data_IF_630751981687
#
_entry.id   IF_630751981687
#
_cell.length_a   1.000
_cell.length_b   1.000
_cell.length_c   1.000
_cell.angle_alpha   90.00
_cell.angle_beta   90.00
_cell.angle_gamma   90.00
#
_symmetry.space_group_name_H-M   'P 1'
#
loop_
_entity.id
_entity.type
_entity.pdbx_description
1 polymer ?
#
# COMPACT_ATOMS: atom_id res chain seq x y z
N UNK A 1 -1.54 30.01 5.80
CA UNK A 1 -1.01 28.90 5.30
C UNK A 1 -1.29 27.69 5.54
N UNK A 2 -1.13 27.98 7.01
CA UNK A 2 -1.63 26.95 8.27
C UNK A 2 -3.17 26.79 8.76
N UNK A 3 -3.70 28.55 8.34
CA UNK A 3 -5.35 28.35 7.93
C UNK A 3 -5.86 27.75 7.05
N UNK A 4 -5.14 27.54 5.70
CA UNK A 4 -6.15 26.37 4.78
C UNK A 4 -6.18 25.22 5.31
N UNK A 5 -4.84 24.77 5.86
CA UNK A 5 -5.29 23.40 6.69
C UNK A 5 -6.25 23.57 7.95
N UNK A 6 -6.01 24.31 8.87
CA UNK A 6 -7.08 24.48 9.81
C UNK A 6 -8.91 24.05 8.95
N UNK A 7 -9.34 23.54 9.46
CA UNK A 7 -10.96 23.37 8.91
C UNK A 7 -11.09 22.23 7.64
N UNK A 8 -10.09 22.19 6.59
CA UNK A 8 -10.10 21.28 5.54
C UNK A 8 -9.22 20.02 5.92
N UNK A 9 -8.70 19.63 6.52
CA UNK A 9 -7.99 18.22 6.99
C UNK A 9 -8.43 16.87 6.31
N UNK A 10 -10.12 16.79 6.95
CA UNK A 10 -10.44 15.42 5.89
C UNK A 10 -10.81 15.28 4.12
N UNK A 11 -10.54 16.99 3.78
CA UNK A 11 -10.27 16.86 2.42
C UNK A 11 -9.02 16.33 1.64
N UNK A 12 -7.93 16.78 2.68
CA UNK A 12 -6.54 16.49 2.03
C UNK A 12 -6.23 14.81 2.46
N UNK A 13 -7.07 14.68 2.98
CA UNK A 13 -6.87 12.95 3.44
C UNK A 13 -8.14 12.02 2.69
N UNK A 14 -8.85 13.16 2.00
CA UNK A 14 -9.51 12.48 0.28
C UNK A 14 -8.87 12.15 0.05
N UNK A 15 -8.33 13.43 -0.68
CA UNK A 15 -7.72 13.75 -1.88
C UNK A 15 -6.68 12.66 -1.92
N UNK A 16 -5.56 12.41 -0.62
CA UNK A 16 -4.56 11.66 -0.74
C UNK A 16 -5.11 10.14 -0.50
N UNK A 17 -6.34 9.51 -0.53
CA UNK A 17 -6.81 8.14 -0.23
C UNK A 17 -7.02 8.08 -2.29
N UNK A 18 -7.71 9.50 -2.77
CA UNK A 18 -8.25 9.10 -4.39
C UNK A 18 -6.74 8.82 -5.30
N UNK A 19 -5.84 9.89 -4.61
CA UNK A 19 -4.19 9.38 -5.42
C UNK A 19 -4.17 7.90 -5.09
N UNK A 20 -3.94 7.21 -3.86
CA UNK A 20 -3.56 6.01 -3.50
C UNK A 20 -4.51 5.00 -4.09
N UNK A 21 -5.95 4.98 -4.41
CA UNK A 21 -6.67 4.26 -5.18
C UNK A 21 -6.40 4.23 -6.41
N UNK A 22 -6.35 5.31 -7.08
CA UNK A 22 -5.43 5.35 -8.72
C UNK A 22 -4.15 4.66 -8.85
N UNK A 23 -3.57 4.93 -8.31
CA UNK A 23 -2.29 4.03 -7.79
C UNK A 23 -2.61 2.10 -8.01
N UNK A 24 -3.45 1.92 -7.14
CA UNK A 24 -3.69 0.58 -6.69
C UNK A 24 -4.53 0.25 -7.79
N UNK A 25 -5.47 0.54 -8.19
CA UNK A 25 -6.18 0.17 -9.82
C UNK A 25 -5.69 0.47 -11.07
N UNK A 26 -4.21 1.05 -11.27
CA UNK A 26 -3.31 0.83 -12.26
C UNK A 26 -3.00 0.00 -11.86
N UNK A 27 -1.78 -0.49 -10.49
CA UNK A 27 -1.51 -1.60 -10.59
C UNK A 27 -2.37 -2.90 -11.07
N UNK A 28 -3.41 -3.24 -10.73
CA UNK A 28 -4.73 -4.20 -10.83
C UNK A 28 -5.10 -4.42 -11.72
N UNK A 29 -4.83 -3.44 -12.73
CA UNK A 29 -4.97 -3.08 -13.87
C UNK A 29 -3.92 -3.99 -14.98
N UNK A 30 -2.73 -3.55 -14.73
CA UNK A 30 -1.62 -3.66 -15.38
C UNK A 30 -0.51 -4.80 -14.64
N UNK A 31 -1.36 -5.12 -13.72
CA UNK A 31 -0.52 -6.65 -13.11
C UNK A 31 0.17 -7.91 -14.39
N UNK A 32 -1.00 -8.12 -15.16
CA UNK A 32 -0.43 -9.48 -15.87
C UNK A 32 0.64 -8.94 -16.58
N UNK A 33 0.81 -7.71 -16.79
CA UNK A 33 1.70 -7.08 -17.80
C UNK A 33 3.09 -6.98 -16.96
N UNK A 34 3.15 -6.09 -15.92
CA UNK A 34 4.20 -6.70 -15.15
C UNK A 34 4.88 -7.48 -14.46
N UNK A 35 3.69 -8.81 -14.03
CA UNK A 35 4.20 -10.07 -13.94
C UNK A 35 5.05 -10.70 -15.33
N UNK A 36 4.56 -10.56 -16.58
CA UNK A 36 4.88 -10.68 -17.67
C UNK A 36 6.72 -10.30 -18.08
N UNK A 37 6.48 -9.17 -17.37
CA UNK A 37 7.93 -8.43 -17.43
C UNK A 37 8.89 -9.12 -16.52
N UNK A 38 8.46 -9.86 -15.23
CA UNK A 38 9.34 -9.94 -14.89
C UNK A 38 9.47 -11.46 -14.70
N UNK A 39 9.03 -12.32 -15.70
CA UNK A 39 8.93 -13.59 -16.13
C UNK A 39 9.64 -13.61 -17.41
N UNK A 40 10.21 -12.90 -17.86
CA UNK A 40 11.63 -12.62 -18.89
C UNK A 40 12.28 -11.97 -18.53
N UNK A 41 12.69 -11.75 -17.37
CA UNK A 41 14.03 -11.17 -16.32
C UNK A 41 14.86 -12.38 -16.39
N UNK A 42 16.03 -13.15 -16.63
CA UNK A 42 16.56 -14.60 -16.35
C UNK A 42 17.46 -14.24 -14.84
N UNK A 43 17.25 -15.00 -14.66
CA UNK A 43 17.52 -15.17 -13.00
C UNK A 43 19.34 -15.43 -12.57
N UNK A 44 20.01 -14.74 -13.74
CA UNK A 44 20.92 -14.08 -13.06
C UNK A 44 21.18 -13.21 -13.38
N UNK A 45 20.73 -11.98 -13.61
CA UNK A 45 20.90 -10.51 -13.85
C UNK A 45 19.76 -10.17 -12.01
N UNK A 46 19.18 -11.14 -11.37
CA UNK A 46 18.63 -11.22 -10.17
C UNK A 46 19.36 -10.89 -8.86
N UNK A 47 20.22 -11.23 -9.39
CA UNK A 47 21.47 -10.47 -8.22
C UNK A 47 21.44 -9.36 -7.90
N UNK A 48 20.86 -8.23 -7.66
CA UNK A 48 20.94 -7.16 -7.06
C UNK A 48 21.54 -7.33 -5.64
N UNK A 49 22.54 -7.53 -5.27
CA UNK A 49 23.15 -6.98 -4.60
C UNK A 49 23.80 -5.63 -4.26
N UNK A 50 22.92 -4.81 -3.57
CA UNK A 50 23.28 -3.46 -3.46
C UNK A 50 22.44 -2.99 -1.62
N UNK A 51 23.40 -3.61 -1.24
CA UNK A 51 23.00 -2.92 0.44
C UNK A 51 21.75 -2.70 0.72
N UNK A 52 21.40 -4.01 1.43
CA UNK A 52 19.96 -4.99 1.76
C UNK A 52 18.86 -3.62 2.53
N UNK A 53 20.17 -3.09 3.53
CA UNK A 53 19.05 -2.56 4.44
C UNK A 53 18.95 -1.63 4.11
N UNK A 54 19.20 -0.99 3.32
CA UNK A 54 19.00 0.84 2.54
C UNK A 54 17.59 0.42 1.60
N UNK A 55 17.73 -0.65 0.53
CA UNK A 55 16.81 -0.83 -0.22
C UNK A 55 15.53 -1.17 0.33
N UNK A 56 15.75 -2.02 1.83
CA UNK A 56 14.68 -2.70 2.65
C UNK A 56 13.72 -1.46 3.36
N UNK A 57 14.48 -0.53 4.26
CA UNK A 57 14.13 1.18 4.54
C UNK A 57 13.13 1.77 3.28
N UNK A 58 13.65 1.81 2.41
CA UNK A 58 13.02 2.73 0.99
C UNK A 58 11.90 1.78 0.83
N UNK A 59 11.88 0.42 0.83
CA UNK A 59 10.55 -0.04 0.49
C UNK A 59 9.72 0.10 1.53
N UNK A 60 9.94 -0.01 3.36
CA UNK A 60 9.13 -0.09 4.23
C UNK A 60 8.39 1.83 4.64
N UNK A 61 9.28 2.82 3.79
CA UNK A 61 9.04 4.07 3.32
C UNK A 61 7.71 4.63 2.33
N UNK A 62 8.20 3.67 1.53
CA UNK A 62 7.27 3.67 0.71
C UNK A 62 5.67 3.24 0.81
N UNK A 63 5.69 1.80 1.48
CA UNK A 63 4.63 1.17 1.89
C UNK A 63 3.61 1.77 3.42
N UNK A 64 4.76 2.89 3.96
CA UNK A 64 4.07 3.70 5.09
C UNK A 64 2.87 4.67 4.15
N UNK A 65 3.65 5.51 3.32
CA UNK A 65 3.26 6.59 2.94
C UNK A 65 2.15 5.99 1.47
N UNK A 66 2.22 4.93 1.09
CA UNK A 66 1.57 4.29 0.09
C UNK A 66 0.02 3.73 1.12
N UNK A 67 0.08 2.87 1.90
CA UNK A 67 -0.95 2.12 3.22
C UNK A 67 -0.79 2.23 4.39
N UNK A 68 0.03 2.41 4.78
CA UNK A 68 0.20 2.10 6.52
C UNK A 68 -0.87 3.77 6.65
N UNK A 69 -0.09 4.57 6.56
CA UNK A 69 -0.74 6.08 6.83
C UNK A 69 -2.28 5.95 6.51
N UNK A 70 -2.85 5.42 5.62
CA UNK A 70 -4.63 5.11 5.70
C UNK A 70 -4.96 4.26 6.50
N UNK A 71 -4.32 3.51 6.87
CA UNK A 71 -4.59 2.32 7.81
C UNK A 71 -4.68 3.17 9.17
N UNK A 72 -3.70 4.17 9.38
CA UNK A 72 -4.02 4.95 10.47
C UNK A 72 -5.00 6.41 10.52
N UNK A 73 -4.85 6.88 9.68
CA UNK A 73 -6.10 7.45 9.32
C UNK A 73 -7.45 7.10 9.77
N UNK A 74 -7.39 5.76 8.94
CA UNK A 74 -8.64 5.10 9.18
C UNK A 74 -9.29 4.65 10.82
N UNK A 75 -7.99 4.23 11.62
CA UNK A 75 -8.16 4.24 12.84
C UNK A 75 -8.41 5.69 13.93
N UNK A 76 -8.10 6.32 13.74
CA UNK A 76 -8.12 7.59 14.06
C UNK A 76 -9.44 8.49 13.87
N UNK A 77 -10.07 8.28 13.10
CA UNK A 77 -11.36 8.39 12.23
C UNK A 77 -12.69 7.67 12.68
N UNK A 78 -12.35 6.98 12.23
CA UNK A 78 -13.74 6.16 12.75
C UNK A 78 -13.88 5.31 14.04
N UNK A 79 -12.66 5.46 14.75
CA UNK A 79 -12.69 5.31 16.55
C UNK A 79 -13.12 3.42 16.44
N UNK A 80 -13.30 3.18 15.45
CA UNK A 80 -13.88 1.30 15.41
C UNK A 80 -13.36 0.44 15.58
N UNK A 81 -13.20 -0.62 16.74
CA UNK A 81 -12.58 -1.80 16.87
C UNK A 81 -12.41 -2.65 15.81
N UNK A 82 -13.29 -2.57 15.20
CA UNK A 82 -13.51 -3.43 13.60
C UNK A 82 -12.54 -2.69 13.03
N UNK A 83 -12.43 -1.64 12.56
CA UNK A 83 -11.21 -0.79 11.91
C UNK A 83 -9.99 -1.07 12.19
N UNK A 84 -9.66 -1.13 13.80
CA UNK A 84 -8.37 -1.24 14.35
C UNK A 84 -8.53 -2.62 13.67
N UNK A 85 -8.86 -3.59 13.59
CA UNK A 85 -8.65 -5.08 13.17
C UNK A 85 -7.85 -5.27 12.71
N UNK A 86 -8.87 -4.91 11.49
CA UNK A 86 -8.81 -5.23 9.81
C UNK A 86 -7.00 -4.79 9.30
N UNK A 87 -7.42 -2.98 10.05
CA UNK A 87 -6.16 -2.30 9.90
C UNK A 87 -4.85 -2.83 10.52
N UNK A 88 -4.68 -3.58 11.70
CA UNK A 88 -3.49 -4.30 12.24
C UNK A 88 -3.31 -5.69 11.38
N UNK A 89 -3.99 -6.42 10.91
CA UNK A 89 -4.21 -7.21 10.48
C UNK A 89 -2.94 -6.89 8.85
N UNK A 90 -3.90 -6.13 7.70
CA UNK A 90 -3.41 -6.00 6.81
C UNK A 90 -1.93 -5.03 7.24
N UNK A 91 -1.37 -4.40 8.22
CA UNK A 91 -0.23 -3.85 8.55
C UNK A 91 0.28 -5.40 8.83
N UNK A 92 0.61 -6.34 9.37
CA UNK A 92 1.40 -7.00 9.38
C UNK A 92 1.67 -8.32 8.48
N UNK A 93 0.09 -8.13 7.42
CA UNK A 93 0.67 -8.78 6.33
C UNK A 93 1.20 -8.24 5.40
N UNK A 94 1.29 -6.93 5.24
CA UNK A 94 2.36 -5.97 4.37
C UNK A 94 3.30 -5.95 5.11
N UNK A 95 3.85 -5.93 6.33
CA UNK A 95 4.56 -5.99 7.11
C UNK A 95 5.86 -6.88 6.32
N UNK A 96 4.96 -8.27 6.47
CA UNK A 96 5.80 -9.34 6.59
C UNK A 96 5.77 -9.30 4.69
N UNK A 97 5.50 -9.24 4.17
CA UNK A 97 5.55 -9.15 2.25
C UNK A 97 7.08 -8.11 2.04
N UNK A 98 6.75 -6.84 3.19
CA UNK A 98 8.23 -6.40 2.91
C UNK A 98 9.12 -6.48 3.30
N UNK A 99 8.84 -7.59 4.54
CA UNK A 99 10.46 -7.84 4.67
C UNK A 99 10.84 -8.99 4.45
N UNK A 100 10.44 -9.68 4.00
CA UNK A 100 10.52 -11.19 3.47
C UNK A 100 10.55 -11.70 1.79
N UNK A 101 9.48 -10.48 1.49
CA UNK A 101 9.67 -10.87 -0.07
C UNK A 101 10.23 -9.88 -0.92
N UNK A 102 11.00 -8.89 0.01
CA UNK A 102 11.87 -8.07 -0.85
C UNK A 102 12.90 -8.18 -2.00
N UNK A 103 13.27 -9.83 -2.06
CA UNK A 103 14.17 -10.26 -3.59
C UNK A 103 13.03 -9.97 -4.72
N UNK A 104 13.08 -9.41 -5.96
CA UNK A 104 12.77 -9.84 -7.22
C UNK A 104 12.30 -11.02 -7.37
N UNK A 105 13.55 -12.88 -6.91
CA UNK A 105 12.69 -13.78 -7.46
C UNK A 105 11.86 -14.20 -6.65
N UNK A 106 11.20 -13.65 -5.10
CA UNK A 106 10.27 -13.85 -4.52
C UNK A 106 9.08 -13.26 -5.05
N UNK A 107 9.45 -12.00 -5.46
CA UNK A 107 8.13 -11.29 -6.27
C UNK A 107 7.76 -11.60 -7.55
N UNK A 108 8.47 -12.33 -8.41
CA UNK A 108 8.27 -13.46 -9.50
C UNK A 108 7.54 -14.63 -9.54
N UNK A 109 7.58 -15.01 -7.99
CA UNK A 109 6.84 -15.84 -7.75
C UNK A 109 5.36 -15.90 -6.99
N UNK A 110 5.45 -14.73 -6.12
CA UNK A 110 4.37 -14.66 -5.13
C UNK A 110 3.29 -13.84 -5.70
N UNK A 111 2.25 -13.79 -5.59
CA UNK A 111 0.66 -13.13 -6.03
C UNK A 111 0.48 -12.08 -4.81
N UNK A 112 1.10 -12.08 -3.77
CA UNK A 112 0.53 -11.62 -2.21
C UNK A 112 0.54 -9.97 -2.36
N UNK A 113 1.47 -9.07 -2.96
CA UNK A 113 1.33 -7.80 -3.90
C UNK A 113 0.41 -7.49 -4.64
N UNK A 114 -0.23 -8.29 -5.18
CA UNK A 114 -2.15 -8.50 -6.17
C UNK A 114 -3.07 -8.40 -4.65
N UNK A 115 -2.46 -8.99 -4.06
CA UNK A 115 -3.98 -10.18 -2.76
C UNK A 115 -4.08 -8.50 -2.36
N UNK A 116 -2.49 -8.05 -1.47
CA UNK A 116 -2.77 -6.68 -0.78
C UNK A 116 -3.22 -5.04 -1.23
N UNK A 117 -2.94 -5.61 -3.09
CA UNK A 117 -3.25 -4.05 -3.42
C UNK A 117 -4.94 -4.49 -3.49
N UNK A 118 -5.67 -5.47 -3.77
CA UNK A 118 -7.06 -5.73 -4.03
C UNK A 118 -8.01 -5.16 -2.49
N UNK A 119 -7.04 -6.04 -1.19
CA UNK A 119 -7.53 -5.77 -0.14
C UNK A 119 -7.33 -4.27 0.18
N UNK A 120 -6.26 -3.37 0.18
CA UNK A 120 -5.99 -2.01 0.02
C UNK A 120 -7.20 -1.32 -0.82
N UNK A 121 -7.25 -1.78 -2.09
CA UNK A 121 -8.51 -0.77 -3.33
C UNK A 121 -9.90 -0.78 -2.49
N UNK A 122 -10.36 -2.09 -1.57
CA UNK A 122 -11.14 -2.31 -0.93
C UNK A 122 -11.55 -1.73 0.34
N UNK A 123 -10.57 -1.74 1.08
CA UNK A 123 -10.67 -0.83 2.36
C UNK A 123 -10.60 0.72 2.37
N UNK A 124 -9.48 1.04 1.06
CA UNK A 124 -9.58 2.25 0.88
C UNK A 124 -10.83 2.74 0.08
N UNK A 125 -11.76 2.64 -0.51
CA UNK A 125 -12.35 2.64 -1.50
C UNK A 125 -14.18 2.50 0.21
N UNK A 126 -13.53 2.15 0.98
CA UNK A 126 -14.46 1.83 1.67
C UNK A 126 -15.15 2.82 2.64
N UNK A 127 -13.01 3.01 3.23
CA UNK A 127 -12.79 4.24 3.83
C UNK A 127 -13.16 5.41 3.48
N UNK A 128 -13.00 5.58 1.83
CA UNK A 128 -13.22 7.16 1.42
C UNK A 128 -14.91 7.12 1.21
N UNK A 129 -15.58 6.28 1.19
CA UNK A 129 -16.94 6.63 1.60
C UNK A 129 -17.70 6.83 3.02
N UNK A 130 -17.24 5.95 3.36
CA UNK A 130 -17.07 6.95 4.59
C UNK A 130 -16.87 7.89 5.34
N UNK A 131 -15.76 8.56 5.00
CA UNK A 131 -15.38 10.22 4.77
C UNK A 131 -15.89 11.17 4.35
N UNK A 132 -17.28 10.60 3.02
CA UNK A 132 -18.17 11.70 2.34
C UNK A 132 -19.81 11.74 3.37
N UNK A 133 -19.64 10.24 4.23
CA UNK A 133 -21.23 10.38 4.90
C UNK A 133 -20.97 10.70 6.14
N UNK A 134 -20.15 10.51 7.03
CA UNK A 134 -19.91 11.05 8.06
C UNK A 134 -20.06 12.80 8.31
#
# INVERSE_FOLDING_TARGET
>A
MWDLIEGNEDIYIILYCLIVLVINISFLRDYKNIKKGLNEISSNDLEVDPASLSLLFIGLLFNFFRRWLIYIFAVLITESTFVVIISFVLFVISLYDSLFNYSLARVKKSNAGLYLAIADTVFISIFVIFLFVS
#
